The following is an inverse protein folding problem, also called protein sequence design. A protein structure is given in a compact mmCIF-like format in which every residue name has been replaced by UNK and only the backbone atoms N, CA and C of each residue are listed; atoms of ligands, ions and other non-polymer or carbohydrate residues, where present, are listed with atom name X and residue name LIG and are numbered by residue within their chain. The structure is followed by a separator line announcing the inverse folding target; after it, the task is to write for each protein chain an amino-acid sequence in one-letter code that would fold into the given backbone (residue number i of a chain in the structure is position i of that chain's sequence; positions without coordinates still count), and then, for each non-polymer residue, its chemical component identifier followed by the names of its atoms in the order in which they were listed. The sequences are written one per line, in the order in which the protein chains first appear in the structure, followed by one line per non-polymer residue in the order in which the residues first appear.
data_IF_832585592424
#
_entry.id   IF_832585592424
#
_cell.length_a   1.000
_cell.length_b   1.000
_cell.length_c   1.000
_cell.angle_alpha   90.00
_cell.angle_beta   90.00
_cell.angle_gamma   90.00
#
_symmetry.space_group_name_H-M   'P 1'
#
loop_
_entity.id
_entity.type
_entity.pdbx_description
1 polymer ?
#
# COMPACT_ATOMS: atom_id res chain seq x y z
N UNK A 1 42.55 47.27 11.15
CA UNK A 1 43.14 46.92 10.12
C UNK A 1 44.60 47.07 10.38
N UNK A 2 45.51 46.05 11.02
CA UNK A 2 47.01 46.31 11.62
C UNK A 2 47.39 45.82 10.29
N UNK A 3 47.50 44.59 9.62
CA UNK A 3 47.81 43.91 8.37
C UNK A 3 47.19 44.05 7.21
N UNK A 4 47.88 43.57 5.95
CA UNK A 4 46.88 43.14 4.53
C UNK A 4 46.20 41.81 5.17
N UNK A 5 46.72 40.98 5.53
CA UNK A 5 45.88 39.40 5.78
C UNK A 5 44.39 39.66 6.86
N UNK A 6 44.33 40.85 7.39
CA UNK A 6 43.11 41.12 8.15
C UNK A 6 42.15 41.66 6.91
N UNK A 7 42.10 41.56 5.78
CA UNK A 7 41.22 42.46 5.20
C UNK A 7 40.16 41.43 4.92
N UNK A 8 38.99 42.02 5.13
CA UNK A 8 37.83 41.41 5.13
C UNK A 8 37.88 40.43 3.83
N UNK A 9 37.44 38.91 3.65
CA UNK A 9 37.15 38.43 2.71
C UNK A 9 35.92 37.43 2.98
N UNK A 10 34.94 38.66 2.65
CA UNK A 10 33.59 37.95 2.47
C UNK A 10 33.04 37.43 1.17
N UNK A 11 33.63 36.23 0.64
CA UNK A 11 33.05 35.40 -0.19
C UNK A 11 31.66 34.57 -0.30
N UNK A 12 31.31 34.42 -1.29
CA UNK A 12 29.89 33.69 -0.74
C UNK A 12 30.42 32.66 -0.96
N UNK A 13 29.90 31.73 0.13
CA UNK A 13 30.20 30.66 0.66
C UNK A 13 28.94 29.94 1.07
N UNK A 14 28.40 28.34 1.58
CA UNK A 14 27.39 28.17 2.17
C UNK A 14 26.93 28.62 3.34
N UNK A 15 25.87 28.64 4.07
CA UNK A 15 25.79 29.19 5.39
C UNK A 15 26.42 28.46 6.23
N UNK A 16 27.13 28.67 7.69
CA UNK A 16 27.54 27.77 8.91
C UNK A 16 26.51 26.67 9.11
N UNK A 17 26.87 25.58 9.05
CA UNK A 17 25.93 24.51 9.01
C UNK A 17 25.62 23.52 7.67
N UNK A 18 26.08 24.10 6.44
CA UNK A 18 25.68 23.84 5.21
C UNK A 18 24.15 23.89 5.22
N UNK A 19 23.85 23.60 3.28
CA UNK A 19 22.60 23.70 2.85
C UNK A 19 22.08 22.14 3.98
N UNK A 20 20.46 22.07 3.71
CA UNK A 20 19.92 20.81 4.14
C UNK A 20 20.25 19.74 2.61
N UNK A 21 19.94 18.23 3.15
CA UNK A 21 20.36 17.41 2.07
C UNK A 21 19.01 17.78 1.11
N UNK A 22 19.34 17.62 -0.38
CA UNK A 22 17.84 17.70 -1.07
C UNK A 22 17.79 16.30 -1.65
N UNK A 23 17.26 16.47 -1.83
CA UNK A 23 16.55 14.55 -2.02
C UNK A 23 16.49 14.50 -3.76
N UNK A 24 17.46 13.73 -4.19
CA UNK A 24 17.38 13.68 -5.88
C UNK A 24 16.73 12.20 -6.25
N UNK A 25 16.85 11.60 -5.86
CA UNK A 25 16.41 10.01 -6.15
C UNK A 25 14.36 10.12 -6.38
N UNK A 26 14.05 9.30 -7.00
CA UNK A 26 12.44 8.72 -6.90
C UNK A 26 12.44 8.03 -6.08
N UNK A 27 11.74 8.20 -5.00
CA UNK A 27 11.29 7.22 -3.64
C UNK A 27 9.90 6.98 -4.33
N UNK A 28 9.33 5.66 -4.72
CA UNK A 28 7.79 5.34 -5.26
C UNK A 28 7.47 4.20 -4.24
N UNK A 29 6.69 4.73 -2.95
CA UNK A 29 6.14 3.15 -2.46
C UNK A 29 5.33 2.22 -2.79
N UNK A 30 5.89 0.65 -2.61
CA UNK A 30 5.34 -0.31 -2.79
C UNK A 30 4.36 -0.61 -1.40
N UNK A 31 3.88 0.62 -1.14
CA UNK A 31 3.31 0.07 0.26
C UNK A 31 1.69 -0.76 0.32
N UNK A 32 1.78 -1.21 -0.89
CA UNK A 32 0.25 -1.97 -1.15
C UNK A 32 0.00 -3.10 -0.48
N UNK A 33 -0.81 -3.79 -0.39
CA UNK A 33 -0.96 -5.17 -0.02
C UNK A 33 -0.17 -5.82 -0.95
N UNK A 34 0.02 -7.19 -0.50
CA UNK A 34 1.40 -8.22 -1.28
C UNK A 34 0.34 -9.19 -2.04
N UNK A 35 1.07 -9.41 -3.18
CA UNK A 35 0.45 -10.93 -3.79
C UNK A 35 -0.55 -11.89 -3.25
N UNK A 36 -0.04 -12.09 -2.39
CA UNK A 36 -0.88 -13.59 -1.11
C UNK A 36 -1.75 -12.60 -0.07
N UNK A 37 -1.78 -11.40 -0.30
CA UNK A 37 -2.88 -10.47 1.01
C UNK A 37 -4.04 -10.77 -0.35
N UNK A 38 -3.87 -9.86 -1.32
CA UNK A 38 -4.63 -9.64 -2.57
C UNK A 38 -5.44 -11.31 -2.62
N UNK A 39 -4.54 -12.10 -3.13
CA UNK A 39 -4.78 -13.63 -3.54
C UNK A 39 -5.74 -14.64 -2.92
N UNK A 40 -5.57 -14.37 -0.97
CA UNK A 40 -6.23 -15.25 -0.04
C UNK A 40 -7.65 -14.21 0.36
N UNK A 41 -7.28 -12.77 0.11
CA UNK A 41 -8.80 -12.36 0.76
C UNK A 41 -9.60 -12.25 -0.60
N UNK A 42 -9.66 -13.08 -2.15
CA UNK A 42 -10.16 -12.93 -3.27
C UNK A 42 -10.59 -14.40 -2.59
N UNK A 43 -10.02 -15.31 -3.09
CA UNK A 43 -10.28 -17.28 -2.44
C UNK A 43 -11.10 -17.42 -1.18
N UNK A 44 -10.67 -16.82 -0.49
CA UNK A 44 -11.45 -16.37 1.06
C UNK A 44 -13.16 -15.86 0.67
N UNK A 45 -13.32 -14.84 0.02
CA UNK A 45 -14.22 -14.18 -0.14
C UNK A 45 -15.26 -15.61 -1.08
N UNK A 46 -14.28 -15.98 -2.16
CA UNK A 46 -15.22 -16.82 -3.13
C UNK A 46 -15.69 -17.91 -2.24
N UNK A 47 -14.57 -18.77 -1.41
CA UNK A 47 -14.91 -19.68 -0.68
C UNK A 47 -16.21 -19.89 0.16
N UNK A 48 -16.18 -18.45 0.69
CA UNK A 48 -17.20 -17.87 1.75
C UNK A 48 -18.36 -17.96 0.82
N UNK A 49 -18.66 -17.06 -0.67
CA UNK A 49 -19.79 -16.65 -0.95
C UNK A 49 -20.46 -18.26 -1.68
N UNK A 50 -19.25 -19.45 -2.13
CA UNK A 50 -19.76 -20.54 -2.32
C UNK A 50 -20.66 -21.51 -1.25
N UNK A 51 -20.03 -21.59 0.07
CA UNK A 51 -20.71 -21.78 1.38
C UNK A 51 -22.30 -21.14 1.53
N UNK A 52 -22.09 -19.87 1.50
CA UNK A 52 -23.44 -19.11 1.23
C UNK A 52 -24.58 -19.61 0.52
N UNK A 53 -24.01 -19.67 -0.71
CA UNK A 53 -24.58 -19.83 -2.01
C UNK A 53 -25.36 -21.48 -1.90
N UNK A 54 -24.25 -22.43 -1.73
CA UNK A 54 -24.93 -23.75 -1.67
C UNK A 54 -26.00 -24.22 -0.63
N UNK A 55 -25.93 -23.42 0.22
CA UNK A 55 -26.34 -23.33 1.90
C UNK A 55 -28.01 -23.12 1.64
N UNK A 56 -27.76 -21.95 0.62
CA UNK A 56 -29.78 -21.53 -0.10
C UNK A 56 -29.87 -22.05 -0.99
N UNK A 57 -29.11 -23.43 -1.86
CA UNK A 57 -30.05 -23.68 -3.10
C UNK A 57 -30.17 -25.27 -2.36
N UNK A 58 -30.12 -26.10 -0.84
CA UNK A 58 -30.38 -26.97 -0.56
C UNK A 58 -31.69 -26.75 -0.15
N UNK A 59 -32.28 -25.72 0.12
CA UNK A 59 -33.52 -25.71 0.72
C UNK A 59 -34.50 -25.96 0.03
N UNK A 60 -34.28 -25.58 -1.61
CA UNK A 60 -35.98 -25.55 -2.30
C UNK A 60 -35.86 -27.06 -3.28
N UNK A 61 -35.03 -28.01 -2.92
CA UNK A 61 -35.19 -29.34 -3.33
C UNK A 61 -36.29 -30.48 -2.72
N UNK A 62 -36.62 -30.08 -1.63
CA UNK A 62 -37.03 -30.92 -0.56
C UNK A 62 -38.90 -30.54 -1.13
N UNK A 63 -39.34 -29.75 -1.92
CA UNK A 63 -40.76 -29.69 -2.57
C UNK A 63 -41.36 -30.64 -3.50
N UNK A 64 -40.51 -31.24 -4.34
CA UNK A 64 -41.19 -32.28 -5.66
C UNK A 64 -41.49 -33.64 -5.27
N UNK A 65 -41.37 -34.01 -4.76
CA UNK A 65 -41.67 -35.32 -4.06
C UNK A 65 -43.40 -36.08 -3.86
N UNK A 66 -43.82 -35.21 -4.21
CA UNK A 66 -45.50 -35.33 -3.29
C UNK A 66 -46.37 -35.92 -4.57
N UNK A 67 -46.31 -36.02 -5.96
CA UNK A 67 -47.29 -35.76 -6.99
C UNK A 67 -47.57 -37.16 -7.29
N UNK A 68 -47.59 -38.08 -6.83
CA UNK A 68 -47.34 -39.60 -7.44
C UNK A 68 -47.77 -40.73 -6.54
N UNK A 69 -49.42 -40.46 -6.38
CA UNK A 69 -50.26 -41.98 -5.55
C UNK A 69 -51.69 -41.59 -5.99
#
# INVERSE_FOLDING_TARGET
MASVKDMPLLQDGPPPGGFAPVRYARRISNTGPSAMAIFLTVSGAFAWGKLFLTNAYDDDDDDDDDDYE
#
